data_IF_394527015411
#
_entry.id   IF_394527015411
#
_cell.length_a   1.000
_cell.length_b   1.000
_cell.length_c   1.000
_cell.angle_alpha   90.00
_cell.angle_beta   90.00
_cell.angle_gamma   90.00
#
_symmetry.space_group_name_H-M   'P 1'
#
loop_
_entity.id
_entity.type
_entity.pdbx_description
1 polymer ?
#
# COMPACT_ATOMS: atom_id res chain seq x y z
N UNK A 1 9.37 -36.73 5.07
CA UNK A 1 9.99 -36.40 5.78
C UNK A 1 8.98 -35.60 6.45
N UNK A 2 9.00 -35.26 7.75
CA UNK A 2 7.57 -34.63 8.45
C UNK A 2 8.39 -33.25 8.45
N UNK A 3 7.93 -31.62 8.21
CA UNK A 3 8.06 -30.91 8.50
C UNK A 3 8.65 -30.68 10.01
N UNK A 4 9.75 -29.86 10.66
CA UNK A 4 10.18 -29.93 11.96
C UNK A 4 9.04 -28.10 12.66
N UNK A 5 9.05 -27.47 11.86
CA UNK A 5 8.30 -26.32 12.13
C UNK A 5 6.68 -26.21 11.09
N UNK A 6 5.61 -25.65 12.15
CA UNK A 6 4.33 -25.46 11.06
C UNK A 6 4.60 -24.09 10.77
N UNK A 7 4.04 -23.54 9.81
CA UNK A 7 4.05 -22.52 8.97
C UNK A 7 1.77 -22.10 9.25
N UNK A 8 2.18 -20.77 9.75
CA UNK A 8 1.03 -19.77 10.03
C UNK A 8 1.20 -18.79 9.08
N UNK A 9 -0.07 -18.34 8.40
CA UNK A 9 0.10 -17.18 7.36
C UNK A 9 -0.95 -16.48 7.85
N UNK A 10 -0.27 -15.11 8.26
CA UNK A 10 -1.48 -13.87 9.12
C UNK A 10 -1.35 -13.23 7.70
N UNK A 11 -2.27 -12.23 7.10
CA UNK A 11 -2.72 -11.23 6.32
C UNK A 11 -3.38 -10.01 6.95
N UNK A 12 -2.82 -8.99 7.53
CA UNK A 12 -2.87 -8.15 8.67
C UNK A 12 -3.85 -6.67 7.56
N UNK A 13 -4.52 -6.30 8.31
CA UNK A 13 -4.94 -4.92 7.44
C UNK A 13 -4.55 -4.18 8.84
N UNK A 14 -5.07 -2.98 7.77
CA UNK A 14 -4.24 -1.43 8.28
C UNK A 14 -3.05 -1.28 8.65
N UNK A 15 -1.61 -2.16 7.62
CA UNK A 15 -0.54 -1.94 8.14
C UNK A 15 0.08 -0.78 7.79
N UNK A 16 -0.51 0.57 6.76
CA UNK A 16 -0.01 1.73 6.68
C UNK A 16 -0.28 2.56 8.19
N UNK A 17 -1.67 1.98 9.07
CA UNK A 17 -2.25 2.72 10.12
C UNK A 17 -1.10 1.95 11.05
N UNK A 18 0.47 2.29 11.44
CA UNK A 18 1.28 1.54 12.41
C UNK A 18 0.77 0.23 12.92
N UNK A 19 0.42 -0.33 11.60
CA UNK A 19 0.20 -1.62 12.01
C UNK A 19 -0.76 -2.60 12.66
N UNK A 20 -2.09 -2.08 12.62
CA UNK A 20 -3.44 -1.87 13.66
C UNK A 20 -3.58 -3.55 13.98
N UNK A 21 -3.36 -4.36 12.70
CA UNK A 21 -3.85 -5.78 12.81
C UNK A 21 -3.18 -6.48 13.24
N UNK A 22 -1.82 -6.13 12.72
CA UNK A 22 -0.53 -7.41 13.21
C UNK A 22 -0.92 -6.93 14.86
N UNK A 23 -1.35 -5.82 15.81
CA UNK A 23 -1.10 -5.29 17.03
C UNK A 23 -2.38 -5.72 17.67
N UNK A 24 -3.38 -6.00 17.05
CA UNK A 24 -4.38 -6.22 17.64
C UNK A 24 -4.33 -7.88 17.90
N UNK A 25 -3.97 -8.54 16.91
CA UNK A 25 -3.60 -10.19 16.61
C UNK A 25 -2.91 -10.61 17.80
N UNK A 26 -1.63 -9.62 17.69
CA UNK A 26 -0.59 -10.22 19.12
C UNK A 26 -1.54 -9.77 20.01
N UNK A 27 -2.37 -8.59 20.36
CA UNK A 27 -2.96 -8.74 21.74
C UNK A 27 -3.75 -9.85 22.05
N UNK A 28 -4.47 -10.45 21.09
CA UNK A 28 -5.96 -11.19 21.63
C UNK A 28 -5.10 -13.01 21.52
N UNK A 29 -3.44 -12.89 20.65
CA UNK A 29 -3.15 -14.70 20.17
C UNK A 29 -2.07 -14.82 21.39
N UNK A 30 -1.13 -13.44 21.88
CA UNK A 30 -0.08 -13.87 22.47
C UNK A 30 0.31 -13.31 23.84
N UNK A 31 -0.13 -14.14 24.35
CA UNK A 31 0.03 -14.31 25.81
C UNK A 31 1.48 -14.47 26.19
N UNK A 32 1.76 -14.18 27.69
CA UNK A 32 3.25 -14.55 28.05
C UNK A 32 3.70 -15.81 28.33
N UNK A 33 2.76 -16.60 27.94
CA UNK A 33 3.13 -18.23 27.78
C UNK A 33 3.25 -18.70 26.61
N UNK A 34 2.42 -17.74 25.52
CA UNK A 34 2.53 -18.36 23.84
C UNK A 34 3.94 -17.67 23.04
N UNK A 35 4.70 -17.24 23.68
CA UNK A 35 5.88 -16.59 23.46
C UNK A 35 6.85 -17.63 23.31
N UNK A 36 6.92 -18.82 24.00
CA UNK A 36 7.39 -20.02 23.46
C UNK A 36 7.30 -20.92 22.38
N UNK A 37 6.26 -20.76 21.94
CA UNK A 37 5.64 -21.30 20.71
C UNK A 37 6.03 -20.74 19.35
N UNK A 38 6.28 -19.39 19.07
CA UNK A 38 6.97 -18.67 18.12
C UNK A 38 8.07 -18.40 17.72
N UNK A 39 8.53 -19.15 17.11
CA UNK A 39 10.12 -18.96 16.59
C UNK A 39 10.78 -18.35 15.51
N UNK A 40 10.31 -17.94 15.02
CA UNK A 40 10.21 -16.68 13.80
C UNK A 40 9.38 -16.43 13.42
N UNK A 41 9.18 -15.01 12.83
CA UNK A 41 7.88 -14.19 12.48
C UNK A 41 8.86 -13.61 10.92
N UNK A 42 8.15 -13.88 10.08
CA UNK A 42 9.09 -13.26 8.76
C UNK A 42 7.70 -12.40 8.43
N UNK A 43 7.87 -11.02 8.33
CA UNK A 43 6.99 -9.87 7.64
C UNK A 43 7.26 -9.97 6.12
N UNK A 44 6.66 -9.59 5.15
CA UNK A 44 7.21 -9.17 3.66
C UNK A 44 6.71 -8.14 3.69
N UNK A 45 7.64 -6.92 3.33
CA UNK A 45 7.32 -5.49 2.62
C UNK A 45 7.43 -5.64 1.28
N UNK A 46 7.39 -4.70 0.60
CA UNK A 46 7.40 -4.43 -0.93
C UNK A 46 9.25 -5.57 -1.53
N UNK A 47 8.77 -6.23 -2.40
CA UNK A 47 9.79 -7.50 -2.90
C UNK A 47 9.92 -7.41 -4.10
N UNK A 48 9.32 -6.36 -5.36
CA UNK A 48 8.85 -6.51 -6.61
C UNK A 48 9.81 -5.63 -7.51
N UNK A 49 10.60 -4.51 -7.50
CA UNK A 49 11.27 -3.59 -8.06
C UNK A 49 12.81 -3.80 -8.19
N UNK A 50 13.73 -3.96 -7.02
CA UNK A 50 14.66 -4.14 -7.06
C UNK A 50 15.71 -5.30 -6.35
N UNK A 51 16.50 -5.82 -7.40
CA UNK A 51 17.02 -7.11 -7.15
C UNK A 51 17.65 -7.51 -5.91
N UNK A 52 17.96 -6.08 -4.87
CA UNK A 52 18.78 -6.41 -3.80
C UNK A 52 17.59 -6.76 -2.60
N UNK A 53 17.85 -8.11 -1.80
CA UNK A 53 16.64 -7.89 -0.63
C UNK A 53 17.11 -7.60 0.42
N UNK A 54 16.70 -6.78 1.52
CA UNK A 54 17.05 -5.64 2.76
C UNK A 54 16.47 -6.48 3.59
N UNK A 55 17.13 -7.46 5.07
CA UNK A 55 16.22 -7.82 5.91
C UNK A 55 16.71 -6.93 7.34
N UNK A 56 15.36 -6.33 7.10
CA UNK A 56 14.95 -5.36 8.47
C UNK A 56 15.32 -5.74 10.01
N UNK A 57 15.78 -5.61 10.71
CA UNK A 57 16.02 -6.32 12.16
C UNK A 57 15.99 -5.25 12.90
N UNK A 58 15.16 -4.95 14.33
CA UNK A 58 15.31 -4.28 15.71
C UNK A 58 16.55 -4.43 16.41
N UNK A 59 17.27 -5.43 16.18
CA UNK A 59 18.62 -5.88 17.11
C UNK A 59 19.18 -6.46 15.75
N UNK A 60 20.50 -6.29 15.77
CA UNK A 60 21.69 -7.12 15.01
C UNK A 60 21.31 -8.97 16.00
N UNK A 61 21.10 -9.43 15.14
CA UNK A 61 20.41 -11.31 15.20
C UNK A 61 22.20 -11.84 14.93
N UNK A 62 22.47 -12.53 16.60
CA UNK A 62 24.02 -13.71 16.69
C UNK A 62 23.16 -14.72 15.63
N UNK A 63 24.62 -15.12 14.54
CA UNK A 63 23.91 -16.33 13.96
C UNK A 63 23.26 -17.64 14.64
N UNK A 64 23.25 -17.33 15.34
CA UNK A 64 22.54 -18.96 16.19
C UNK A 64 20.98 -18.58 16.86
N UNK A 65 20.52 -16.98 16.60
CA UNK A 65 19.49 -17.12 16.72
C UNK A 65 18.72 -17.52 15.15
N UNK A 66 17.04 -17.51 15.63
CA UNK A 66 16.27 -18.20 14.12
C UNK A 66 16.13 -17.34 13.40
N UNK A 67 16.37 -15.76 13.83
CA UNK A 67 16.19 -14.79 12.63
C UNK A 67 17.97 -14.79 11.88
N UNK A 68 18.80 -14.78 12.64
CA UNK A 68 20.48 -14.88 12.31
C UNK A 68 20.51 -16.42 11.20
N UNK A 69 20.04 -17.36 11.54
CA UNK A 69 19.81 -18.30 11.18
C UNK A 69 19.00 -18.46 9.79
N UNK A 70 18.12 -17.70 9.55
CA UNK A 70 17.10 -17.82 8.52
C UNK A 70 18.00 -16.98 7.02
N UNK A 71 18.67 -15.76 7.65
CA UNK A 71 19.43 -14.99 7.13
C UNK A 71 20.81 -15.16 6.80
N UNK A 72 21.12 -16.03 7.26
CA UNK A 72 22.27 -16.95 6.44
C UNK A 72 21.43 -18.25 5.33
N UNK A 73 20.46 -18.74 5.53
CA UNK A 73 20.24 -19.12 4.30
C UNK A 73 19.41 -18.31 3.53
N UNK A 74 18.84 -17.08 3.62
CA UNK A 74 18.66 -16.45 2.16
C UNK A 74 19.86 -15.80 1.70
N UNK A 75 20.79 -15.95 2.18
CA UNK A 75 22.07 -15.55 1.85
C UNK A 75 22.78 -16.69 0.57
N UNK A 76 22.77 -18.07 1.34
CA UNK A 76 22.94 -19.23 0.79
C UNK A 76 21.83 -19.27 -0.47
N UNK A 77 20.07 -19.14 -0.48
CA UNK A 77 19.66 -18.80 -1.13
C UNK A 77 19.52 -18.19 -2.24
N UNK A 78 20.61 -17.18 -2.45
CA UNK A 78 20.41 -15.88 -3.10
C UNK A 78 21.18 -16.03 -4.94
N UNK A 79 20.95 -15.64 -5.53
CA UNK A 79 22.18 -15.91 -6.74
C UNK A 79 23.29 -15.25 -6.66
N UNK A 80 23.99 -15.09 -7.09
CA UNK A 80 25.81 -14.60 -7.06
C UNK A 80 25.44 -12.93 -7.41
N UNK A 81 24.37 -12.57 -8.29
CA UNK A 81 23.96 -11.79 -8.89
C UNK A 81 23.46 -10.62 -8.49
N UNK A 82 22.90 -10.56 -7.15
CA UNK A 82 22.32 -10.46 -6.03
C UNK A 82 22.79 -10.27 -4.68
N UNK A 83 22.16 -9.11 -3.89
CA UNK A 83 22.72 -8.68 -2.82
C UNK A 83 21.67 -8.70 -2.30
N UNK A 84 21.95 -9.88 -0.34
CA UNK A 84 21.28 -9.52 0.69
C UNK A 84 22.02 -8.97 1.59
N UNK A 85 21.28 -7.71 2.48
CA UNK A 85 21.69 -7.04 3.54
C UNK A 85 20.55 -7.41 4.20
N UNK A 86 21.61 -6.57 5.51
CA UNK A 86 21.02 -6.79 6.74
C UNK A 86 21.16 -5.22 7.44
N UNK A 87 20.02 -4.61 7.73
CA UNK A 87 20.22 -3.23 7.98
C UNK A 87 19.13 -3.35 9.45
N UNK A 88 20.29 -2.64 10.35
CA UNK A 88 19.47 -2.88 11.93
C UNK A 88 18.54 -1.36 12.35
N UNK A 89 17.46 -1.29 12.93
CA UNK A 89 17.20 -0.23 13.18
C UNK A 89 16.82 -0.29 14.86
N UNK A 90 17.32 0.37 15.42
CA UNK A 90 16.55 0.33 17.05
C UNK A 90 15.39 1.04 17.12
N UNK A 91 14.82 0.24 17.79
CA UNK A 91 12.96 0.34 17.77
C UNK A 91 12.81 2.04 18.87
N UNK A 92 12.40 3.00 18.56
CA UNK A 92 11.61 4.20 18.98
C UNK A 92 10.31 4.19 19.32
N UNK A 93 10.00 3.70 21.05
CA UNK A 93 9.21 3.33 21.29
C UNK A 93 8.20 4.90 21.43
N UNK A 94 9.37 6.01 21.35
CA UNK A 94 8.72 7.21 21.71
C UNK A 94 7.83 7.86 20.57
N UNK A 95 8.20 6.92 19.32
CA UNK A 95 7.73 8.02 18.01
C UNK A 95 6.13 7.20 17.59
N UNK A 96 5.51 8.00 17.19
CA UNK A 96 3.80 7.60 16.78
C UNK A 96 3.51 6.61 15.82
N UNK A 97 4.79 6.48 15.00
CA UNK A 97 4.28 5.45 13.72
C UNK A 97 5.84 4.13 14.05
N UNK A 98 5.83 3.38 13.58
CA UNK A 98 6.47 2.59 13.77
C UNK A 98 7.11 2.02 12.78
N UNK A 99 8.33 1.94 12.20
CA UNK A 99 9.39 2.09 10.88
C UNK A 99 8.92 0.86 10.13
N UNK A 100 8.97 -0.43 10.68
CA UNK A 100 8.58 -1.47 9.76
C UNK A 100 7.77 -2.32 10.70
N UNK A 101 6.78 -3.97 10.14
CA UNK A 101 6.33 -4.73 11.00
C UNK A 101 6.83 -5.15 11.69
N UNK A 102 7.77 -5.81 11.95
CA UNK A 102 8.48 -6.62 12.63
C UNK A 102 9.09 -5.47 14.27
N UNK A 103 8.85 -4.76 14.25
CA UNK A 103 8.77 -3.67 15.45
C UNK A 103 7.91 -4.15 16.34
N UNK A 104 6.35 -4.25 16.26
CA UNK A 104 5.42 -4.87 16.65
C UNK A 104 6.02 -6.18 17.29
N UNK A 105 6.49 -7.31 16.90
CA UNK A 105 6.42 -8.33 17.26
C UNK A 105 7.73 -8.24 18.01
N UNK A 106 8.82 -7.78 17.37
CA UNK A 106 10.39 -7.19 18.58
C UNK A 106 9.98 -6.78 19.83
N UNK A 107 8.34 -5.57 20.01
CA UNK A 107 8.31 -5.16 21.12
C UNK A 107 7.63 -6.53 22.27
N UNK A 108 6.69 -7.60 21.96
CA UNK A 108 6.56 -8.62 22.64
C UNK A 108 7.76 -9.63 22.40
N UNK A 109 8.75 -9.44 22.18
CA UNK A 109 10.03 -9.75 22.31
C UNK A 109 9.99 -11.38 21.62
N UNK A 110 9.38 -11.31 20.30
CA UNK A 110 9.27 -12.40 19.05
C UNK A 110 10.69 -12.08 18.26
N UNK A 111 11.12 -12.99 17.93
CA UNK A 111 11.88 -13.10 16.69
C UNK A 111 11.41 -13.03 15.74
N UNK A 112 11.71 -11.73 14.93
CA UNK A 112 11.23 -10.99 13.35
C UNK A 112 11.81 -10.20 12.58
N UNK A 113 11.81 -10.49 11.86
CA UNK A 113 12.22 -9.49 10.53
C UNK A 113 11.62 -9.21 9.52
N UNK A 114 11.73 -7.89 8.91
CA UNK A 114 10.89 -7.65 7.50
C UNK A 114 12.11 -7.47 6.53
N UNK A 115 11.25 -8.43 5.08
CA UNK A 115 12.01 -8.54 4.36
C UNK A 115 11.45 -7.26 3.25
N UNK A 116 12.25 -6.22 2.74
CA UNK A 116 11.76 -5.23 1.54
C UNK A 116 12.91 -5.17 0.88
N UNK A 117 12.60 -4.32 -0.42
CA UNK A 117 13.27 -4.00 -1.63
C UNK A 117 14.32 -2.55 -0.88
N UNK A 118 13.57 -2.04 0.04
CA UNK A 118 13.57 -0.56 0.66
C UNK A 118 14.46 -0.48 1.20
N UNK A 119 15.55 0.32 1.49
CA UNK A 119 16.53 0.91 1.80
C UNK A 119 16.23 1.52 3.40
N UNK A 120 15.23 2.85 3.34
CA UNK A 120 14.94 3.09 5.10
C UNK A 120 13.03 2.78 4.67
N UNK A 121 12.44 2.68 5.50
CA UNK A 121 10.71 3.04 5.75
C UNK A 121 10.55 4.42 5.39
N UNK A 122 11.10 5.58 5.40
CA UNK A 122 10.34 6.57 4.66
C UNK A 122 10.65 7.08 3.44
N UNK A 123 11.08 5.78 2.71
CA UNK A 123 11.24 5.74 0.79
C UNK A 123 9.78 6.30 0.60
N UNK A 124 10.06 7.58 0.02
CA UNK A 124 8.20 7.95 -0.91
C UNK A 124 7.65 6.46 -1.55
N UNK A 125 8.53 5.82 -2.16
CA UNK A 125 8.00 4.65 -3.32
C UNK A 125 6.70 3.96 -2.28
N UNK A 126 7.30 3.59 -1.30
CA UNK A 126 6.38 2.81 0.05
C UNK A 126 4.96 3.48 0.09
N UNK A 127 4.93 4.81 0.07
CA UNK A 127 3.81 5.23 0.45
C UNK A 127 2.92 6.06 -0.44
N UNK A 128 3.13 5.49 -1.84
CA UNK A 128 3.12 6.93 -3.09
C UNK A 128 1.80 6.13 -3.55
N UNK A 129 1.36 7.04 -4.29
CA UNK A 129 -0.12 6.86 -4.57
C UNK A 129 -0.14 6.69 -5.81
N UNK A 130 1.08 6.38 -6.53
CA UNK A 130 1.50 6.16 -7.95
C UNK A 130 2.09 4.71 -8.16
N UNK A 131 1.56 4.36 -6.93
CA UNK A 131 1.89 2.47 -7.10
C UNK A 131 1.26 2.08 -7.98
N UNK A 132 2.07 1.50 -8.99
CA UNK A 132 0.89 0.99 -10.16
C UNK A 132 1.71 -0.88 -10.19
N UNK A 133 1.02 -1.71 -11.26
CA UNK A 133 1.36 -2.70 -11.92
C UNK A 133 2.63 -2.52 -12.79
N UNK A 134 2.72 -1.25 -13.21
CA UNK A 134 3.69 -1.10 -14.76
C UNK A 134 5.01 -0.62 -13.46
N UNK A 135 5.29 -0.47 -12.42
CA UNK A 135 6.75 -0.34 -11.68
C UNK A 135 7.15 -1.52 -11.13
N UNK A 136 6.33 -3.04 -11.17
CA UNK A 136 6.75 -4.02 -10.54
C UNK A 136 7.60 -4.70 -11.50
N UNK A 137 8.77 -5.27 -11.44
CA UNK A 137 9.63 -6.16 -12.22
C UNK A 137 9.13 -7.55 -12.30
N UNK A 138 8.41 -8.26 -13.19
CA UNK A 138 8.44 -9.81 -13.17
C UNK A 138 9.23 -10.84 -12.82
N UNK A 139 10.17 -10.35 -13.16
CA UNK A 139 11.64 -11.49 -13.28
C UNK A 139 12.45 -10.93 -11.65
N UNK A 140 12.54 -10.19 -11.62
CA UNK A 140 13.37 -9.50 -10.12
C UNK A 140 12.18 -9.99 -9.09
N UNK A 141 10.70 -10.26 -9.40
CA UNK A 141 9.47 -10.61 -8.26
C UNK A 141 9.64 -12.20 -8.19
N UNK A 142 9.89 -13.07 -9.45
CA UNK A 142 9.83 -14.03 -8.93
C UNK A 142 11.23 -14.97 -8.83
N UNK A 143 12.25 -14.38 -8.83
CA UNK A 143 13.46 -14.45 -8.08
C UNK A 143 13.55 -14.06 -7.25
N UNK A 144 13.05 -13.27 -6.55
CA UNK A 144 13.15 -12.94 -5.30
C UNK A 144 11.84 -13.78 -4.24
N UNK A 145 10.75 -14.39 -4.91
CA UNK A 145 10.03 -15.38 -4.21
C UNK A 145 10.75 -16.70 -4.09
N UNK A 146 11.36 -17.09 -5.32
CA UNK A 146 12.02 -18.30 -5.42
C UNK A 146 13.19 -18.74 -4.10
N UNK A 147 13.73 -17.44 -3.95
CA UNK A 147 15.11 -17.43 -2.82
C UNK A 147 14.52 -16.78 -1.45
N UNK A 148 13.50 -16.32 -1.33
CA UNK A 148 12.45 -16.78 0.27
C UNK A 148 11.51 -18.16 -0.08
N UNK A 149 11.76 -18.45 -0.67
CA UNK A 149 10.39 -19.63 -0.54
C UNK A 149 11.40 -20.59 -0.58
N UNK A 150 12.77 -20.47 -1.16
CA UNK A 150 13.55 -21.95 -0.71
C UNK A 150 14.62 -21.76 0.73
N UNK A 151 14.82 -20.65 0.99
CA UNK A 151 15.26 -20.28 2.14
C UNK A 151 14.35 -20.69 3.53
N UNK A 152 13.11 -20.27 3.26
CA UNK A 152 12.11 -21.55 4.11
C UNK A 152 12.06 -22.46 4.12
N UNK A 153 12.22 -23.30 3.05
CA UNK A 153 11.89 -24.58 2.57
C UNK A 153 12.83 -25.38 3.50
N UNK A 154 14.17 -24.97 3.72
CA UNK A 154 15.38 -25.80 4.23
C UNK A 154 15.37 -25.42 5.49
N UNK A 155 14.66 -23.79 6.14
CA UNK A 155 14.48 -23.40 7.23
C UNK A 155 13.23 -24.68 8.01
N UNK A 156 11.88 -24.45 7.83
CA UNK A 156 11.12 -25.70 8.10
C UNK A 156 11.51 -26.80 8.05
N UNK A 157 12.00 -27.59 6.84
CA UNK A 157 12.10 -29.04 6.53
C UNK A 157 13.88 -28.83 7.84
N UNK A 158 14.55 -28.13 8.14
CA UNK A 158 15.68 -28.23 9.23
C UNK A 158 16.48 -29.23 8.10
N UNK A 159 17.08 -29.09 6.87
CA UNK A 159 17.69 -29.40 5.74
C UNK A 159 19.20 -29.15 6.22
N UNK A 160 20.05 -30.54 6.04
CA UNK A 160 21.24 -29.74 6.33
C UNK A 160 22.24 -28.85 5.48
N UNK A 161 22.68 -27.89 5.81
CA UNK A 161 23.85 -26.59 5.34
C UNK A 161 24.53 -27.55 4.52
N UNK A 162 24.50 -28.98 3.94
CA UNK A 162 25.52 -28.99 3.03
C UNK A 162 25.74 -27.95 1.85
N UNK A 163 27.22 -27.45 2.47
CA UNK A 163 27.89 -26.44 1.28
C UNK A 163 27.85 -27.31 -0.08
N UNK A 164 26.67 -26.72 -0.70
CA UNK A 164 27.21 -27.34 -2.34
C UNK A 164 27.89 -26.97 -2.95
N UNK A 165 28.80 -28.05 -3.09
CA UNK A 165 30.30 -28.27 -3.38
C UNK A 165 30.20 -27.34 -4.78
N UNK A 166 30.54 -25.94 -4.65
CA UNK A 166 30.87 -25.08 -5.84
C UNK A 166 31.69 -25.78 -6.67
N UNK A 167 31.16 -26.92 -7.62
CA UNK A 167 31.95 -27.39 -8.47
C UNK A 167 31.60 -26.59 -9.67
N UNK A 168 32.12 -25.75 -10.12
CA UNK A 168 32.10 -25.17 -11.68
C UNK A 168 30.80 -24.68 -11.90
N UNK A 169 30.19 -23.22 -11.75
CA UNK A 169 29.19 -23.06 -12.69
C UNK A 169 27.68 -24.09 -12.55
N UNK A 170 27.63 -24.59 -11.73
CA UNK A 170 26.28 -25.15 -11.43
C UNK A 170 26.23 -24.93 -10.24
N UNK A 171 25.38 -24.34 -9.27
CA UNK A 171 24.94 -24.34 -8.04
C UNK A 171 23.45 -25.70 -8.17
N UNK A 172 24.01 -26.94 -7.87
CA UNK A 172 23.20 -27.87 -8.09
C UNK A 172 22.41 -28.09 -7.01
N UNK A 173 22.31 -27.69 -6.03
CA UNK A 173 21.45 -27.71 -4.91
C UNK A 173 21.01 -26.80 -5.06
N UNK A 174 19.90 -26.18 -5.74
CA UNK A 174 18.69 -25.23 -5.87
C UNK A 174 17.52 -26.52 -5.28
N UNK A 175 16.64 -26.59 -3.90
CA UNK A 175 15.46 -27.33 -3.95
C UNK A 175 14.41 -27.09 -5.23
N UNK A 176 14.52 -26.35 -4.84
CA UNK A 176 13.48 -25.45 -6.46
C UNK A 176 14.27 -25.38 -7.25
N UNK A 177 13.09 -26.42 -8.40
CA UNK A 177 13.69 -26.03 -9.89
C UNK A 177 13.37 -25.02 -10.49
N UNK A 178 14.02 -24.89 -11.57
CA UNK A 178 13.71 -23.71 -12.53
C UNK A 178 12.80 -24.16 -13.12
N UNK A 179 11.31 -23.33 -12.71
CA UNK A 179 9.64 -23.56 -13.00
C UNK A 179 8.69 -23.65 -12.28
N UNK A 180 9.56 -23.81 -10.66
CA UNK A 180 8.23 -24.17 -9.18
C UNK A 180 7.52 -22.80 -9.25
N UNK A 181 8.38 -21.32 -9.20
CA UNK A 181 7.99 -20.27 -9.55
C UNK A 181 7.01 -19.81 -10.57
N UNK A 182 5.41 -20.16 -10.28
CA UNK A 182 5.20 -19.79 -11.66
C UNK A 182 4.27 -18.61 -11.93
N UNK A 183 5.30 -17.61 -12.98
CA UNK A 183 5.62 -16.32 -13.12
C UNK A 183 3.61 -15.97 -14.19
N UNK A 184 3.29 -16.70 -14.54
CA UNK A 184 1.49 -16.77 -15.06
C UNK A 184 0.63 -16.66 -13.99
N UNK A 185 1.05 -17.42 -12.50
CA UNK A 185 0.15 -17.22 -10.91
C UNK A 185 0.41 -15.79 -10.84
N UNK A 186 1.65 -15.28 -10.57
CA UNK A 186 2.60 -14.16 -10.10
C UNK A 186 1.30 -13.20 -10.58
N UNK A 187 1.96 -13.19 -12.36
CA UNK A 187 1.39 -11.90 -13.24
C UNK A 187 -0.55 -11.78 -12.81
N UNK A 188 -1.03 -13.08 -12.91
CA UNK A 188 -2.45 -13.11 -12.47
C UNK A 188 -3.09 -12.41 -10.91
N UNK A 189 -1.95 -12.99 -9.96
CA UNK A 189 -2.47 -12.09 -8.49
C UNK A 189 -1.94 -10.42 -8.52
N UNK A 190 -1.05 -10.53 -8.77
CA UNK A 190 -0.26 -8.78 -9.18
C UNK A 190 -1.71 -7.85 -9.95
N UNK A 191 -2.30 -8.62 -11.04
CA UNK A 191 -3.19 -7.88 -11.86
C UNK A 191 -4.85 -8.05 -11.00
N UNK A 192 -4.92 -9.33 -10.15
CA UNK A 192 -6.11 -9.34 -9.48
C UNK A 192 -5.88 -8.02 -8.40
N UNK A 193 -5.27 -8.08 -7.16
CA UNK A 193 -5.23 -7.22 -6.16
C UNK A 193 -4.50 -6.05 -6.58
N UNK A 194 -3.69 -5.86 -7.41
CA UNK A 194 -2.86 -4.38 -8.11
C UNK A 194 -4.53 -3.25 -8.97
N UNK A 195 -5.32 -3.86 -9.12
CA UNK A 195 -6.00 -3.19 -10.34
C UNK A 195 -7.01 -2.39 -9.73
N UNK A 196 -7.64 -2.95 -7.91
CA UNK A 196 -8.47 -1.83 -7.50
C UNK A 196 -7.60 -0.98 -6.25
N UNK A 197 -8.52 -0.25 -5.97
CA UNK A 197 -7.59 0.82 -5.10
C UNK A 197 -8.11 -0.21 -3.71
N UNK A 198 -7.31 -0.48 -3.01
CA UNK A 198 -7.55 -0.84 -1.16
C UNK A 198 -7.31 -0.36 -0.35
N UNK A 199 -8.13 0.54 -0.22
CA UNK A 199 -7.90 2.09 1.09
C UNK A 199 -8.96 1.25 1.85
N UNK A 200 -8.61 1.19 3.10
CA UNK A 200 -8.73 0.60 4.61
C UNK A 200 -10.60 1.31 4.92
N UNK A 201 -10.67 1.97 4.64
CA UNK A 201 -12.00 3.24 4.40
C UNK A 201 -12.85 2.73 3.83
N UNK A 202 -13.04 2.43 2.65
CA UNK A 202 -13.75 2.11 1.71
C UNK A 202 -14.67 0.22 1.63
N UNK A 203 -15.71 -0.21 1.32
CA UNK A 203 -15.79 -1.67 1.37
C UNK A 203 -14.84 -2.32 0.24
N UNK A 204 -14.05 -3.52 1.44
CA UNK A 204 -13.15 -4.26 0.93
C UNK A 204 -13.25 -5.49 1.13
N UNK A 205 -14.97 -6.38 1.10
CA UNK A 205 -15.42 -7.02 0.97
C UNK A 205 -14.66 -8.26 0.05
N UNK A 206 -14.84 -7.39 -1.40
CA UNK A 206 -13.89 -8.05 -2.29
C UNK A 206 -12.95 -8.30 -1.98
N UNK A 207 -11.71 -7.65 -1.72
CA UNK A 207 -10.79 -8.04 -1.38
C UNK A 207 -10.44 -9.27 -0.16
N UNK A 208 -11.23 -9.25 0.61
CA UNK A 208 -11.08 -10.36 1.75
C UNK A 208 -12.03 -11.41 0.67
N UNK A 209 -12.62 -11.30 0.72
CA UNK A 209 -13.50 -12.66 -0.33
C UNK A 209 -12.55 -13.47 -1.08
N UNK A 210 -11.54 -13.01 -1.76
CA UNK A 210 -11.15 -13.05 -2.84
C UNK A 210 -9.58 -13.25 -2.05
N UNK A 211 -8.84 -12.89 -1.18
CA UNK A 211 -7.65 -13.47 -0.47
C UNK A 211 -8.35 -14.93 0.45
N UNK A 212 -9.56 -14.99 0.91
CA UNK A 212 -10.63 -16.43 2.06
C UNK A 212 -10.21 -16.94 0.54
N UNK A 213 -10.78 -16.86 -0.27
CA UNK A 213 -10.82 -18.34 -2.02
C UNK A 213 -9.30 -18.44 -2.00
N UNK A 214 -8.71 -17.66 -2.22
CA UNK A 214 -7.17 -18.36 -2.40
C UNK A 214 -6.36 -18.90 -1.53
N UNK A 215 -6.55 -18.17 -0.39
CA UNK A 215 -5.73 -19.16 1.12
C UNK A 215 -6.56 -20.46 1.53
N UNK A 216 -7.96 -20.56 0.93
CA UNK A 216 -8.64 -21.77 1.16
C UNK A 216 -7.89 -23.05 -0.07
N UNK A 217 -7.88 -22.59 -1.19
CA UNK A 217 -7.54 -22.93 -1.85
C UNK A 217 -5.77 -23.98 -1.76
N UNK A 218 -5.05 -23.11 -1.06
CA UNK A 218 -3.92 -23.78 -0.63
C UNK A 218 -3.74 -24.22 1.28
N UNK A 219 -4.14 -24.02 1.51
CA UNK A 219 -4.46 -24.17 3.42
C UNK A 219 -5.84 -25.68 3.61
N UNK A 220 -6.10 -25.99 2.29
CA UNK A 220 -7.11 -27.21 2.53
C UNK A 220 -8.28 -26.80 3.46
N UNK A 221 -9.07 -25.76 3.59
CA UNK A 221 -10.07 -25.12 4.03
C UNK A 221 -9.82 -24.64 5.38
N UNK A 222 -8.63 -24.12 5.94
CA UNK A 222 -8.52 -23.78 7.37
C UNK A 222 -8.05 -22.61 7.02
N UNK A 223 -9.33 -21.66 6.85
CA UNK A 223 -9.00 -20.11 7.19
C UNK A 223 -10.20 -19.54 8.28
N UNK A 224 -9.49 -18.77 8.71
CA UNK A 224 -10.27 -17.57 9.60
C UNK A 224 -9.67 -16.26 9.44
N UNK A 225 -11.46 -15.76 9.52
CA UNK A 225 -11.41 -14.32 9.16
C UNK A 225 -11.99 -13.43 10.51
N UNK A 226 -10.63 -12.17 10.77
CA UNK A 226 -11.57 -11.91 12.02
C UNK A 226 -11.25 -9.98 11.93
N UNK A 227 -12.27 -9.57 12.47
CA UNK A 227 -12.38 -7.88 12.18
C UNK A 227 -11.30 -7.28 13.40
N UNK A 228 -11.03 -6.02 12.48
CA UNK A 228 -9.99 -5.39 12.88
C UNK A 228 -10.69 -3.99 13.32
N UNK A 229 -10.27 -3.72 14.55
CA UNK A 229 -10.76 -2.82 15.26
C UNK A 229 -9.16 -1.74 14.98
N UNK A 230 -9.33 -0.31 13.70
CA UNK A 230 -8.80 0.87 14.39
C UNK A 230 -8.64 1.58 15.18
N UNK A 231 -7.77 1.49 16.13
CA UNK A 231 -7.50 2.38 17.19
C UNK A 231 -6.93 3.79 16.88
N UNK A 232 -6.76 4.50 17.49
CA UNK A 232 -5.91 6.13 17.12
C UNK A 232 -5.58 6.51 16.38
N UNK A 233 -6.52 6.03 15.11
CA UNK A 233 -6.97 7.01 14.07
C UNK A 233 -8.30 6.43 13.25
N UNK A 234 -8.99 7.73 12.92
CA UNK A 234 -10.18 8.20 12.79
C UNK A 234 -10.22 7.96 10.91
N UNK A 235 -10.93 7.00 10.49
CA UNK A 235 -10.93 7.21 8.69
C UNK A 235 -11.79 8.00 8.41
N UNK A 236 -11.53 8.58 7.30
CA UNK A 236 -12.57 9.35 6.56
C UNK A 236 -12.95 8.21 5.61
N UNK A 237 -14.18 8.39 5.95
CA UNK A 237 -15.10 7.43 3.88
C UNK A 237 -14.55 7.79 3.12
N UNK A 238 -14.86 7.58 2.00
CA UNK A 238 -14.98 7.72 0.61
C UNK A 238 -16.24 9.43 0.30
N UNK A 239 -15.75 10.58 0.10
CA UNK A 239 -16.15 11.45 0.12
C UNK A 239 -16.65 11.57 -1.37
N UNK A 240 -18.33 11.64 -1.46
CA UNK A 240 -19.14 11.83 -2.35
C UNK A 240 -19.34 13.01 -2.31
N UNK A 241 -18.08 13.71 -3.34
CA UNK A 241 -18.70 15.67 -3.44
C UNK A 241 -18.47 15.18 -4.74
N UNK A 242 -20.08 16.38 -5.33
CA UNK A 242 -19.71 17.03 -6.47
C UNK A 242 -19.26 18.15 -7.01
N UNK A 243 -17.83 17.48 -7.86
CA UNK A 243 -17.30 18.74 -8.67
C UNK A 243 -17.94 19.22 -9.61
N UNK A 244 -18.48 20.97 -9.33
CA UNK A 244 -19.14 21.40 -10.14
C UNK A 244 -18.65 22.72 -10.37
N UNK A 245 -18.16 22.37 -12.10
CA UNK A 245 -16.99 23.61 -12.99
C UNK A 245 -18.03 24.45 -13.22
N UNK A 246 -18.16 25.62 -12.36
CA UNK A 246 -18.91 26.90 -13.23
C UNK A 246 -18.30 27.28 -14.40
N UNK A 247 -18.54 27.94 -14.85
CA UNK A 247 -17.95 29.13 -15.94
C UNK A 247 -18.07 30.36 -15.82
N UNK A 248 -16.76 30.70 -14.83
CA UNK A 248 -16.95 32.14 -14.43
C UNK A 248 -17.54 33.22 -15.92
N UNK A 249 -17.85 34.19 -14.87
CA UNK A 249 -18.59 35.29 -15.50
C UNK A 249 -17.88 35.74 -16.88
N UNK A 250 -18.31 35.23 -17.90
CA UNK A 250 -17.41 36.08 -19.28
C UNK A 250 -17.55 37.63 -19.02
N UNK A 251 -16.32 38.33 -20.19
CA UNK A 251 -15.86 39.66 -19.56
C UNK A 251 -17.18 40.20 -20.84
N UNK A 252 -17.66 39.50 -21.56
CA UNK A 252 -18.84 40.10 -22.64
C UNK A 252 -19.93 39.97 -21.70
N UNK A 253 -20.41 39.89 -20.59
CA UNK A 253 -21.73 40.14 -19.90
C UNK A 253 -21.40 41.56 -19.51
N UNK A 254 -19.90 42.36 -19.09
CA UNK A 254 -19.65 43.67 -18.91
C UNK A 254 -19.86 44.75 -19.40
N UNK A 255 -19.46 44.18 -21.27
CA UNK A 255 -20.14 45.11 -22.28
C UNK A 255 -21.27 44.66 -22.29
N UNK A 256 -22.08 43.91 -22.81
CA UNK A 256 -23.52 43.66 -22.82
C UNK A 256 -24.08 44.87 -21.46
N UNK A 257 -24.18 44.77 -20.79
CA UNK A 257 -24.46 45.41 -19.41
C UNK A 257 -24.12 47.13 -19.96
N UNK A 258 -23.17 46.89 -20.48
CA UNK A 258 -22.69 48.40 -20.45
C UNK A 258 -23.49 48.92 -21.66
N UNK A 259 -23.67 48.21 -22.49
CA UNK A 259 -24.39 48.64 -23.77
C UNK A 259 -25.72 48.91 -23.70
N UNK A 260 -26.67 47.99 -22.26
CA UNK A 260 -27.83 48.14 -22.02
C UNK A 260 -28.04 49.48 -21.56
N UNK A 261 -26.83 49.59 -20.78
CA UNK A 261 -26.99 50.73 -19.94
C UNK A 261 -27.00 52.60 -20.84
N UNK A 262 -26.03 52.15 -21.54
CA UNK A 262 -25.68 53.29 -22.66
C UNK A 262 -27.29 53.79 -23.50
N UNK A 263 -27.75 52.29 -24.06
CA UNK A 263 -28.82 52.73 -24.97
C UNK A 263 -29.98 53.06 -23.80
N UNK A 264 -30.23 52.24 -22.77
CA UNK A 264 -31.46 53.49 -21.50
C UNK A 264 -31.33 54.72 -21.31
N UNK A 265 -30.09 55.52 -21.18
CA UNK A 265 -29.58 56.78 -20.53
C UNK A 265 -29.55 57.44 -22.36
N UNK A 266 -29.10 56.88 -23.55
CA UNK A 266 -29.33 57.54 -24.75
C UNK A 266 -31.39 57.44 -25.02
N UNK A 267 -31.81 56.52 -24.82
CA UNK A 267 -33.38 56.11 -24.73
C UNK A 267 -34.57 57.62 -23.92
N UNK A 268 -33.60 57.61 -22.64
CA UNK A 268 -34.27 58.79 -21.74
C UNK A 268 -33.85 59.82 -22.41
N UNK A 269 -32.68 60.02 -22.50
CA UNK A 269 -32.39 61.75 -23.34
C UNK A 269 -32.85 62.20 -24.59
N UNK A 270 -33.37 61.03 -25.49
CA UNK A 270 -34.03 61.43 -26.69
C UNK A 270 -35.94 61.59 -25.95
N UNK A 271 -36.05 60.55 -24.73
CA UNK A 271 -37.64 60.91 -25.07
C UNK A 271 -37.97 61.72 -23.68
N UNK A 272 -37.18 62.01 -22.88
CA UNK A 272 -37.38 63.20 -22.62
C UNK A 272 -37.80 64.77 -23.17
N UNK A 273 -37.07 65.38 -24.26
CA UNK A 273 -37.28 66.72 -24.74
C UNK A 273 -38.85 66.51 -26.02
N UNK A 274 -38.29 65.27 -26.73
CA UNK A 274 -40.14 64.56 -27.03
C UNK A 274 -41.07 64.97 -26.19
N UNK A 275 -40.90 63.99 -24.78
CA UNK A 275 -42.25 64.27 -23.64
C UNK A 275 -42.29 65.49 -23.68
N UNK A 276 -41.84 66.53 -23.14
CA UNK A 276 -41.63 68.14 -22.76
C UNK A 276 -42.26 68.81 -23.93
N UNK A 277 -41.35 68.41 -25.20
CA UNK A 277 -42.55 69.54 -26.38
C UNK A 277 -44.00 68.76 -26.52
N UNK A 278 -44.26 67.62 -26.58
CA UNK A 278 -45.61 66.68 -26.23
C UNK A 278 -46.51 67.78 -25.27
N UNK A 279 -45.65 67.79 -23.94
CA UNK A 279 -46.94 68.57 -23.10
C UNK A 279 -47.06 69.70 -23.58
N UNK A 280 -45.96 70.42 -23.62
CA UNK A 280 -46.00 71.82 -23.84
C UNK A 280 -46.98 71.78 -25.12
N UNK A 281 -46.69 71.42 -25.94
CA UNK A 281 -48.16 71.22 -27.49
C UNK A 281 -49.34 71.00 -26.91
N UNK A 282 -49.63 69.94 -26.34
CA UNK A 282 -50.99 70.08 -25.60
C UNK A 282 -51.47 70.99 -24.63
N UNK A 283 -50.18 71.74 -23.88
CA UNK A 283 -51.17 73.18 -23.02
C UNK A 283 -51.26 74.33 -23.83
N UNK A 284 -50.57 74.43 -24.78
CA UNK A 284 -50.77 75.19 -25.71
C UNK A 284 -52.39 74.94 -26.75
N UNK A 285 -52.36 73.92 -27.04
CA UNK A 285 -54.16 73.53 -27.44
C UNK A 285 -55.04 73.62 -26.52
N UNK A 286 -54.63 73.27 -25.52
CA UNK A 286 -55.82 73.52 -24.28
C UNK A 286 -55.56 74.92 -23.82
N UNK A 287 -55.02 76.41 -24.06
CA UNK A 287 -55.17 77.34 -24.04
C UNK A 287 -55.89 77.99 -25.32
N UNK A 288 -55.78 77.32 -26.15
CA UNK A 288 -56.87 77.65 -27.68
C UNK A 288 -58.19 77.32 -27.73
N UNK A 289 -59.20 76.89 -26.35
CA UNK A 289 -60.02 76.04 -26.11
C UNK A 289 -60.66 77.33 -25.13
#
# INVERSE_FOLDING_TARGET
>A
MKPKYNMMFLLTAGGKFNYQGSRQWLEEHIDKQSETNVELVLCLDSVGKDGSLIAHVSKMPADTSPVGRFFLLLKDAAPPNRSVEIVSKKINLNADVLAWEHERFSIQRLPALTLSHFKSHTDSGRNSFLDTLSQVDMEVLETNVRTIGEALLVYVLNLPNSKCAREENVSTCSIMTPGDVNRKRLSNWMRRFGSKSRSLAANNDWLVSNLRDTVIRYTSGQTVVEPVSVAEVSLYGILEDRLTAHRAKPAIFELLLAAIIALYLSALYFVAPVLQTSVEAVLVKFKKL
#
